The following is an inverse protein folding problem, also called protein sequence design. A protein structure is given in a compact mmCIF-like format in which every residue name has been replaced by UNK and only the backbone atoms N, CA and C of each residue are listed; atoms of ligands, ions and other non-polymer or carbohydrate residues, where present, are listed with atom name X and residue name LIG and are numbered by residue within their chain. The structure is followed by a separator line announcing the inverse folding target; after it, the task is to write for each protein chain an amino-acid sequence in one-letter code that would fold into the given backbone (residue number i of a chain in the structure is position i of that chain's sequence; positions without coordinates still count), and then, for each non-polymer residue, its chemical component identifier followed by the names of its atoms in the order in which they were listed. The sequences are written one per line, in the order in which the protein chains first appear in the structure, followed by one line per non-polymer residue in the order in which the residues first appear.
data_IF_402705756285
#
_entry.id   IF_402705756285
#
_cell.length_a   1.000
_cell.length_b   1.000
_cell.length_c   1.000
_cell.angle_alpha   90.00
_cell.angle_beta   90.00
_cell.angle_gamma   90.00
#
_symmetry.space_group_name_H-M   'P 1'
#
loop_
_entity.id
_entity.type
_entity.pdbx_description
1 polymer ?
#
# COMPACT_ATOMS: atom_id res chain seq x y z
N UNK A 1 9.25 -24.30 5.91
CA UNK A 1 9.14 -24.83 4.66
C UNK A 1 9.00 -23.57 3.57
N UNK A 2 10.32 -23.18 3.05
CA UNK A 2 10.77 -22.29 2.47
C UNK A 2 10.84 -22.57 0.67
N UNK A 3 9.43 -21.51 0.28
CA UNK A 3 9.18 -22.09 -1.13
C UNK A 3 9.49 -20.71 -2.10
N UNK A 4 10.81 -21.10 -2.66
CA UNK A 4 11.43 -20.36 -3.57
C UNK A 4 10.10 -20.30 -4.80
N UNK A 5 10.10 -18.62 -4.90
CA UNK A 5 8.94 -17.81 -6.15
C UNK A 5 9.98 -17.41 -7.24
N UNK A 6 10.16 -18.37 -7.77
CA UNK A 6 10.95 -17.73 -9.27
C UNK A 6 9.44 -17.87 -10.02
N UNK A 7 8.79 -16.58 -10.12
CA UNK A 7 8.11 -16.42 -11.24
C UNK A 7 8.75 -15.76 -12.63
N UNK A 8 8.80 -16.20 -13.67
CA UNK A 8 9.38 -15.87 -14.71
C UNK A 8 7.93 -15.02 -15.55
N UNK A 9 8.30 -13.56 -16.02
CA UNK A 9 7.65 -12.91 -16.48
C UNK A 9 6.88 -13.25 -17.52
N UNK A 10 5.76 -12.60 -17.85
CA UNK A 10 5.06 -13.09 -19.24
C UNK A 10 5.65 -11.50 -20.21
N UNK A 11 6.49 -11.77 -20.92
CA UNK A 11 6.42 -10.18 -22.09
C UNK A 11 4.95 -9.52 -22.01
N UNK A 12 4.98 -8.50 -21.41
CA UNK A 12 3.76 -7.30 -21.88
C UNK A 12 3.59 -6.60 -22.72
N UNK A 13 4.82 -6.59 -23.57
CA UNK A 13 5.26 -5.84 -24.81
C UNK A 13 4.73 -5.72 -25.74
N UNK A 14 3.52 -6.36 -26.45
CA UNK A 14 2.75 -6.41 -27.11
C UNK A 14 1.57 -5.47 -27.06
N UNK A 15 0.61 -5.91 -26.07
CA UNK A 15 -0.46 -5.41 -25.91
C UNK A 15 0.03 -3.80 -25.52
N UNK A 16 0.76 -3.27 -24.65
CA UNK A 16 1.85 -2.57 -24.51
C UNK A 16 1.63 -1.12 -25.34
N UNK A 17 2.26 -1.65 -26.87
CA UNK A 17 2.60 -0.86 -28.13
C UNK A 17 1.63 -0.43 -28.41
N UNK A 18 0.12 -1.35 -28.45
CA UNK A 18 -1.09 -0.83 -29.33
C UNK A 18 -1.88 0.23 -28.73
N UNK A 19 -1.68 0.03 -27.35
CA UNK A 19 -2.48 1.14 -26.37
C UNK A 19 -1.26 2.38 -26.36
N UNK A 20 -0.58 2.52 -26.67
CA UNK A 20 0.96 4.09 -27.18
C UNK A 20 0.44 4.83 -27.10
N UNK A 21 -0.99 5.17 -27.81
CA UNK A 21 -1.43 6.92 -28.50
C UNK A 21 -1.97 7.28 -27.29
N UNK A 22 -1.92 7.18 -26.05
CA UNK A 22 -2.22 8.08 -24.54
C UNK A 22 -0.61 8.71 -24.14
N UNK A 23 0.29 8.42 -24.51
CA UNK A 23 1.40 8.80 -24.20
C UNK A 23 2.26 9.91 -24.93
N UNK A 24 1.51 10.21 -26.06
CA UNK A 24 2.36 11.08 -27.01
C UNK A 24 2.47 12.55 -26.91
N UNK A 25 2.01 13.26 -25.88
CA UNK A 25 2.19 14.69 -25.48
C UNK A 25 3.18 14.52 -23.83
N UNK A 26 4.14 14.76 -23.97
CA UNK A 26 5.16 15.40 -23.09
C UNK A 26 6.46 15.79 -23.86
N UNK A 27 7.03 16.85 -24.67
CA UNK A 27 8.18 17.01 -25.08
C UNK A 27 9.70 17.21 -23.99
N UNK A 28 10.54 16.47 -24.59
CA UNK A 28 11.79 17.16 -23.28
C UNK A 28 12.96 17.98 -23.75
N UNK A 29 12.50 19.06 -23.22
CA UNK A 29 14.04 19.65 -23.08
C UNK A 29 15.24 19.15 -22.31
N UNK A 30 16.14 18.80 -23.18
CA UNK A 30 17.40 18.59 -23.15
C UNK A 30 18.48 19.55 -22.10
N UNK A 31 19.25 18.52 -21.21
CA UNK A 31 20.12 19.89 -20.51
C UNK A 31 21.53 18.45 -20.30
N UNK A 32 22.15 18.40 -20.65
CA UNK A 32 23.48 17.10 -19.93
C UNK A 32 23.96 18.14 -19.11
N UNK A 33 24.06 17.60 -17.99
CA UNK A 33 24.94 18.31 -16.89
C UNK A 33 26.14 17.43 -16.26
N UNK A 34 27.33 18.06 -16.61
CA UNK A 34 28.66 17.73 -16.83
C UNK A 34 29.65 18.71 -15.07
N UNK A 35 29.55 18.33 -14.05
CA UNK A 35 30.65 18.47 -12.91
C UNK A 35 30.67 18.12 -11.95
N UNK A 36 31.44 17.71 -10.80
CA UNK A 36 31.50 16.59 -9.83
C UNK A 36 31.28 17.84 -8.61
N UNK A 37 29.89 18.38 -8.29
CA UNK A 37 28.96 18.75 -7.27
C UNK A 37 29.07 17.51 -5.87
N UNK A 38 29.61 17.95 -4.85
CA UNK A 38 29.67 17.43 -3.50
C UNK A 38 27.98 16.56 -3.99
N UNK A 39 27.74 15.27 -3.62
CA UNK A 39 26.81 14.44 -4.31
C UNK A 39 25.43 14.86 -2.93
N UNK A 40 25.04 15.92 -3.11
CA UNK A 40 23.71 15.90 -2.07
C UNK A 40 23.43 14.38 -2.29
N UNK A 41 22.70 13.93 -0.94
CA UNK A 41 21.71 12.64 -1.10
C UNK A 41 20.26 13.27 -2.38
N UNK A 42 20.36 12.23 -3.24
CA UNK A 42 19.16 12.29 -4.19
C UNK A 42 18.35 11.50 -3.83
N UNK A 43 16.73 11.60 -4.28
CA UNK A 43 15.92 10.78 -3.87
C UNK A 43 16.27 9.96 -4.88
N UNK A 44 15.98 8.66 -4.76
CA UNK A 44 16.09 7.94 -6.08
C UNK A 44 14.69 7.29 -6.19
N UNK A 45 13.81 6.83 -6.57
CA UNK A 45 12.77 6.11 -6.67
C UNK A 45 12.56 5.35 -8.79
N UNK A 46 12.89 4.13 -8.12
CA UNK A 46 12.51 3.08 -9.26
C UNK A 46 11.40 2.32 -9.58
N UNK A 47 10.86 2.39 -8.23
CA UNK A 47 9.06 1.94 -8.43
C UNK A 47 8.46 2.62 -7.34
N UNK A 48 7.44 2.60 -6.83
CA UNK A 48 6.09 3.16 -6.12
C UNK A 48 4.80 2.96 -5.84
N UNK A 49 4.49 2.73 -4.72
CA UNK A 49 3.05 2.25 -4.74
C UNK A 49 2.31 3.41 -4.54
N UNK A 50 0.72 3.04 -4.37
CA UNK A 50 -0.29 4.01 -3.87
C UNK A 50 0.46 4.89 -2.39
N UNK A 51 0.81 3.56 -1.24
CA UNK A 51 1.08 4.31 0.29
C UNK A 51 2.33 4.75 -0.13
N UNK A 52 3.17 4.41 -1.00
CA UNK A 52 4.55 5.14 -0.77
C UNK A 52 4.52 7.03 -1.27
N UNK A 53 3.69 6.68 -2.18
CA UNK A 53 2.97 8.44 -2.93
C UNK A 53 2.66 9.23 -1.56
N UNK A 54 1.94 8.33 -1.23
CA UNK A 54 0.79 9.21 0.57
C UNK A 54 1.77 9.81 1.15
N UNK A 55 2.59 8.51 1.60
CA UNK A 55 3.78 8.66 2.59
C UNK A 55 4.63 10.01 1.89
N UNK A 56 4.96 9.96 0.69
CA UNK A 56 5.91 10.84 0.59
C UNK A 56 4.75 12.39 0.53
N UNK A 57 3.63 12.55 0.23
CA UNK A 57 3.00 14.12 0.05
C UNK A 57 2.86 14.14 1.73
N UNK A 58 2.64 13.47 2.42
CA UNK A 58 2.80 13.46 3.97
C UNK A 58 4.03 14.08 4.57
N UNK A 59 4.58 13.20 4.31
CA UNK A 59 6.26 13.64 5.23
C UNK A 59 6.99 12.77 3.99
N UNK A 60 7.67 13.70 3.15
CA UNK A 60 9.15 13.26 2.44
C UNK A 60 10.06 12.71 3.40
N UNK A 61 10.54 13.16 4.15
CA UNK A 61 11.71 12.44 5.52
C UNK A 61 11.42 11.21 5.80
N UNK A 62 10.27 10.70 5.79
CA UNK A 62 9.26 9.81 6.81
C UNK A 62 9.60 8.65 5.21
N UNK A 63 9.22 8.85 3.94
CA UNK A 63 9.52 8.49 2.72
C UNK A 63 10.96 7.97 2.86
N UNK A 64 11.55 9.11 2.98
CA UNK A 64 13.52 8.99 2.80
C UNK A 64 13.69 7.57 3.47
N UNK A 65 13.49 7.54 4.80
CA UNK A 65 13.68 6.51 5.89
C UNK A 65 13.30 5.08 5.63
N UNK A 66 12.41 5.00 4.78
CA UNK A 66 11.27 4.05 4.72
C UNK A 66 12.40 3.12 3.34
N UNK A 67 12.02 3.95 2.22
CA UNK A 67 12.19 3.86 1.15
C UNK A 67 13.53 4.00 0.39
N UNK A 68 14.34 4.78 1.41
CA UNK A 68 15.67 5.05 0.19
C UNK A 68 16.78 4.81 1.29
N UNK A 69 16.29 4.69 2.79
CA UNK A 69 17.21 4.07 3.79
C UNK A 69 16.97 2.62 3.39
N UNK A 70 15.31 2.31 3.54
CA UNK A 70 15.37 0.67 3.72
C UNK A 70 14.79 0.31 5.52
N UNK A 71 13.84 1.66 6.49
CA UNK A 71 13.96 1.18 7.39
C UNK A 71 12.78 0.82 7.18
N UNK A 72 12.19 0.08 8.77
CA UNK A 72 11.36 -0.55 8.89
C UNK A 72 10.25 0.23 9.87
N UNK A 73 8.56 -0.08 9.49
CA UNK A 73 8.19 0.60 11.04
C UNK A 73 7.28 -0.58 11.10
N UNK A 74 7.59 -0.64 12.41
CA UNK A 74 6.80 -1.75 13.10
C UNK A 74 5.12 -1.68 12.72
N UNK A 75 4.26 -2.58 12.06
CA UNK A 75 2.87 -2.72 12.04
C UNK A 75 2.27 -2.33 13.32
N UNK A 76 1.53 -1.41 13.20
CA UNK A 76 0.19 -1.12 14.33
C UNK A 76 -0.37 -2.40 14.76
N UNK A 77 -1.23 -2.38 15.96
CA UNK A 77 -2.86 -2.99 15.75
C UNK A 77 -3.70 -3.23 14.75
N UNK A 78 -4.00 -2.20 14.57
CA UNK A 78 -4.85 -1.86 13.72
C UNK A 78 -4.56 -2.33 11.88
N UNK A 79 -3.68 -2.54 11.58
CA UNK A 79 -2.54 -3.48 10.61
C UNK A 79 -2.93 -4.75 10.99
N UNK A 80 -2.31 -5.21 11.54
CA UNK A 80 -2.56 -6.24 12.42
C UNK A 80 -3.98 -6.93 12.15
N UNK A 81 -5.43 -5.87 12.93
CA UNK A 81 -6.00 -6.57 12.94
C UNK A 81 -6.90 -6.33 11.31
N UNK A 82 -6.42 -5.66 10.54
CA UNK A 82 -6.94 -5.52 8.99
C UNK A 82 -6.59 -6.69 8.20
N UNK A 83 -5.14 -7.14 8.15
CA UNK A 83 -4.32 -8.15 7.94
C UNK A 83 -4.79 -9.25 8.12
N UNK A 84 -5.36 -9.61 9.45
CA UNK A 84 -6.24 -10.85 9.65
C UNK A 84 -7.59 -11.48 8.54
N UNK A 85 -8.17 -9.94 8.85
CA UNK A 85 -9.92 -10.05 8.14
C UNK A 85 -9.39 -9.84 6.60
N UNK A 86 -8.33 -9.57 5.63
CA UNK A 86 -8.40 -9.69 4.43
C UNK A 86 -7.64 -10.81 3.88
N UNK A 87 -6.77 -11.59 4.84
CA UNK A 87 -6.47 -12.73 4.59
C UNK A 87 -7.98 -13.96 4.82
N UNK A 88 -8.63 -13.63 5.26
CA UNK A 88 -9.53 -14.45 5.61
C UNK A 88 -10.91 -14.05 4.47
N UNK A 89 -11.05 -13.44 3.96
CA UNK A 89 -11.76 -12.98 3.16
C UNK A 89 -11.10 -13.18 1.42
N UNK A 90 -9.72 -13.34 1.12
CA UNK A 90 -8.86 -13.75 0.34
C UNK A 90 -9.10 -15.16 0.12
N UNK A 91 -8.78 -16.14 1.46
CA UNK A 91 -9.19 -17.33 1.62
C UNK A 91 -10.29 -17.52 1.00
N UNK A 92 -11.40 -16.84 1.51
CA UNK A 92 -12.60 -17.22 1.00
C UNK A 92 -13.19 -16.89 -0.55
N UNK A 93 -12.36 -16.14 -1.13
CA UNK A 93 -12.31 -15.93 -2.49
C UNK A 93 -11.65 -16.43 -3.45
N UNK A 94 -10.38 -17.53 -2.68
CA UNK A 94 -9.90 -18.69 -3.48
C UNK A 94 -10.43 -20.12 -3.05
N UNK A 95 -11.28 -20.02 -2.20
CA UNK A 95 -12.40 -21.16 -2.22
C UNK A 95 -13.58 -21.50 -2.96
N UNK A 96 -14.31 -20.10 -3.07
CA UNK A 96 -15.35 -19.69 -4.15
C UNK A 96 -14.67 -19.66 -5.93
N UNK A 97 -13.49 -19.52 -5.69
CA UNK A 97 -13.29 -20.03 -7.08
C UNK A 97 -12.79 -21.76 -7.33
N UNK A 98 -13.02 -22.48 -6.42
CA UNK A 98 -12.62 -23.86 -6.61
C UNK A 98 -13.93 -24.44 -6.33
N UNK A 99 -14.57 -23.95 -6.34
CA UNK A 99 -16.28 -23.98 -6.11
C UNK A 99 -16.51 -25.01 -4.37
N UNK A 100 -15.76 -24.47 -4.30
CA UNK A 100 -15.98 -24.28 -2.09
C UNK A 100 -16.50 -23.48 -1.48
N UNK A 101 -17.68 -23.44 -0.88
CA UNK A 101 -18.29 -22.16 -0.27
C UNK A 101 -19.02 -22.97 1.11
N UNK A 102 -18.86 -23.99 1.07
CA UNK A 102 -18.93 -24.90 2.81
C UNK A 102 -18.12 -24.44 3.99
N UNK A 103 -17.00 -23.66 3.41
CA UNK A 103 -16.23 -23.70 4.04
C UNK A 103 -16.60 -22.20 5.64
N UNK A 104 -16.76 -23.16 6.71
CA UNK A 104 -16.61 -21.96 7.54
C UNK A 104 -16.14 -20.73 7.77
N UNK A 105 -16.76 -19.34 6.99
CA UNK A 105 -15.85 -17.99 7.83
C UNK A 105 -15.39 -17.84 8.74
N UNK A 106 -15.98 -18.20 9.86
CA UNK A 106 -15.01 -17.67 10.94
C UNK A 106 -13.96 -18.87 11.29
N UNK A 107 -14.39 -19.79 11.24
CA UNK A 107 -12.63 -20.70 10.96
C UNK A 107 -11.55 -20.17 10.23
N UNK A 108 -11.96 -19.86 9.04
CA UNK A 108 -11.00 -19.04 8.41
C UNK A 108 -10.72 -17.69 9.28
N UNK A 109 -11.10 -16.78 9.67
CA UNK A 109 -11.04 -15.69 10.90
C UNK A 109 -10.17 -16.13 11.92
N UNK A 110 -10.38 -17.23 12.22
CA UNK A 110 -9.80 -17.62 13.63
C UNK A 110 -8.17 -18.31 12.93
N UNK A 111 -8.44 -19.00 11.75
CA UNK A 111 -7.13 -19.55 11.56
C UNK A 111 -6.16 -18.36 11.05
N UNK A 112 -6.66 -17.14 10.48
CA UNK A 112 -6.24 -16.38 10.22
C UNK A 112 -4.95 -15.18 11.28
N UNK A 113 -6.09 -15.35 12.45
CA UNK A 113 -5.40 -14.78 14.14
C UNK A 113 -4.72 -15.33 14.67
N UNK A 114 -4.33 -16.99 14.05
CA UNK A 114 -3.81 -17.30 14.86
C UNK A 114 -2.37 -17.51 14.31
N UNK A 115 -2.49 -17.81 13.08
CA UNK A 115 -1.76 -17.75 11.77
C UNK A 115 -0.48 -16.25 11.83
N UNK A 116 -1.09 -15.00 11.95
CA UNK A 116 -0.56 -13.56 12.19
C UNK A 116 -0.35 -13.19 13.42
N UNK A 117 -0.91 -13.88 14.62
CA UNK A 117 -0.78 -13.32 15.99
C UNK A 117 0.55 -14.41 16.27
N UNK A 118 1.01 -15.41 15.96
CA UNK A 118 1.91 -16.39 15.87
C UNK A 118 3.07 -15.65 15.54
N UNK A 119 2.77 -14.93 14.28
CA UNK A 119 4.22 -14.15 13.45
C UNK A 119 4.38 -13.17 14.15
N UNK A 120 3.90 -12.46 14.85
CA UNK A 120 3.83 -11.13 15.20
C UNK A 120 3.87 -11.23 17.18
N UNK A 121 4.17 -11.76 17.85
CA UNK A 121 3.99 -11.66 19.07
C UNK A 121 3.96 -10.70 19.92
N UNK A 122 5.22 -9.85 19.62
CA UNK A 122 5.07 -8.32 19.90
C UNK A 122 3.81 -7.23 19.83
N UNK A 123 3.43 -7.85 19.44
CA UNK A 123 1.56 -7.05 18.54
C UNK A 123 0.76 -7.45 19.38
N UNK A 124 0.57 -6.68 20.85
CA UNK A 124 -0.15 -6.83 22.31
C UNK A 124 -2.06 -6.73 21.14
N UNK A 125 -2.52 -7.94 20.57
CA UNK A 125 -3.82 -8.39 20.64
C UNK A 125 -4.28 -9.06 20.99
N UNK A 126 -5.27 -9.38 21.80
CA UNK A 126 -6.59 -10.17 22.45
C UNK A 126 -7.57 -10.97 21.87
N UNK A 127 -7.50 -12.25 21.96
CA UNK A 127 -8.88 -13.08 21.41
C UNK A 127 -9.95 -13.19 22.48
N UNK A 128 -10.12 -13.40 23.46
CA UNK A 128 -10.87 -13.04 24.85
C UNK A 128 -10.16 -11.96 25.43
N UNK A 129 -11.24 -11.90 26.48
CA UNK A 129 -10.62 -10.80 27.69
C UNK A 129 -10.16 -11.78 29.40
N UNK A 130 -9.84 -11.33 29.98
CA UNK A 130 -9.47 -11.83 31.60
C UNK A 130 -11.04 -12.52 32.52
N UNK A 131 -12.29 -11.48 31.32
CA UNK A 131 -13.38 -11.73 32.31
C UNK A 131 -13.96 -12.84 32.06
N UNK A 132 -14.83 -13.44 33.05
CA UNK A 132 -15.60 -15.01 32.60
C UNK A 132 -16.93 -14.28 32.25
N UNK A 133 -18.00 -14.83 31.50
CA UNK A 133 -19.00 -14.87 31.04
C UNK A 133 -20.27 -15.76 32.35
N UNK A 134 -20.96 -14.67 32.81
CA UNK A 134 -21.84 -15.49 33.91
C UNK A 134 -22.59 -16.45 33.64
N UNK A 135 -23.29 -16.83 32.24
CA UNK A 135 -23.58 -17.16 31.56
C UNK A 135 -23.40 -18.56 30.91
N UNK A 136 -22.31 -18.50 30.34
CA UNK A 136 -21.68 -19.43 29.20
C UNK A 136 -20.68 -20.35 30.32
N UNK A 137 -19.80 -19.26 30.84
CA UNK A 137 -18.89 -19.69 31.77
C UNK A 137 -17.70 -19.84 31.12
N UNK A 138 -17.57 -18.84 29.82
CA UNK A 138 -16.25 -18.87 29.18
C UNK A 138 -15.89 -17.43 29.25
N UNK A 139 -14.21 -17.37 28.92
CA UNK A 139 -13.90 -16.05 28.75
C UNK A 139 -14.65 -15.03 27.59
N UNK A 140 -15.22 -13.43 28.03
CA UNK A 140 -15.30 -12.99 27.01
C UNK A 140 -14.90 -12.34 25.99
N UNK A 141 -15.36 -12.90 25.08
CA UNK A 141 -14.79 -11.93 23.59
C UNK A 141 -13.94 -10.68 23.79
N UNK A 142 -12.63 -10.56 23.43
CA UNK A 142 -11.89 -9.40 23.70
C UNK A 142 -12.30 -8.28 22.74
N UNK A 143 -11.98 -7.03 22.84
CA UNK A 143 -12.27 -5.75 21.72
C UNK A 143 -11.56 -6.17 20.05
N UNK A 144 -10.32 -6.82 20.28
CA UNK A 144 -10.01 -6.70 19.09
C UNK A 144 -10.37 -7.91 18.18
N UNK A 145 -10.67 -8.83 18.90
CA UNK A 145 -11.08 -9.97 17.83
C UNK A 145 -12.84 -9.96 17.35
N UNK A 146 -13.41 -8.99 18.34
CA UNK A 146 -14.77 -8.82 17.86
C UNK A 146 -14.95 -7.56 17.22
N UNK A 147 -13.52 -6.84 16.98
CA UNK A 147 -13.71 -5.52 15.40
C UNK A 147 -13.22 -6.54 14.52
N UNK A 148 -12.54 -7.52 14.21
CA UNK A 148 -12.48 -8.68 13.17
C UNK A 148 -13.43 -9.12 12.65
N UNK A 149 -14.24 -9.73 13.52
CA UNK A 149 -15.76 -10.44 13.69
C UNK A 149 -16.64 -9.84 13.02
N UNK A 150 -17.07 -8.60 13.43
CA UNK A 150 -17.91 -7.90 12.80
C UNK A 150 -17.52 -7.45 11.88
N UNK A 151 -16.47 -6.44 11.44
CA UNK A 151 -15.71 -6.58 9.96
C UNK A 151 -16.28 -7.74 9.06
N UNK A 152 -15.46 -8.96 9.58
CA UNK A 152 -15.93 -9.91 8.58
C UNK A 152 -17.33 -10.12 8.45
N UNK A 153 -18.58 -10.44 9.51
CA UNK A 153 -19.65 -10.86 9.21
C UNK A 153 -20.51 -9.33 8.61
N UNK A 154 -20.10 -7.60 8.85
CA UNK A 154 -20.65 -6.87 7.88
C UNK A 154 -20.13 -7.59 6.31
N UNK A 155 -18.92 -7.63 5.82
CA UNK A 155 -19.00 -8.38 4.25
C UNK A 155 -19.75 -9.50 4.36
N UNK A 156 -19.92 -10.18 4.89
CA UNK A 156 -21.01 -11.63 4.58
C UNK A 156 -22.30 -11.32 4.47
N UNK A 157 -23.06 -10.51 5.45
CA UNK A 157 -24.45 -9.84 5.18
C UNK A 157 -24.48 -9.38 4.10
N UNK A 158 -23.80 -8.53 3.65
CA UNK A 158 -24.06 -7.81 2.10
C UNK A 158 -23.63 -8.80 0.82
N UNK A 159 -25.33 -8.99 0.69
CA UNK A 159 -25.01 -9.93 -1.12
C UNK A 159 -24.33 -10.17 -1.77
N UNK A 160 -23.86 -8.57 -2.21
CA UNK A 160 -23.12 -7.85 -3.47
C UNK A 160 -21.67 -8.01 -3.20
N UNK A 161 -21.09 -8.26 -1.90
CA UNK A 161 -19.68 -8.07 -1.93
C UNK A 161 -19.36 -9.28 -0.74
N UNK A 162 -20.24 -10.37 -0.26
CA UNK A 162 -19.81 -11.63 0.13
C UNK A 162 -19.46 -12.70 -0.80
N UNK A 163 -17.95 -12.85 -0.62
CA UNK A 163 -16.88 -14.07 -1.18
C UNK A 163 -17.53 -14.68 -1.76
N UNK A 164 -18.50 -15.62 -1.06
CA UNK A 164 -18.95 -16.78 -1.41
C UNK A 164 -19.88 -16.86 -2.61
N UNK A 165 -20.40 -15.51 -2.94
CA UNK A 165 -21.74 -15.07 -3.61
C UNK A 165 -21.40 -14.35 -4.98
N UNK A 166 -20.13 -14.20 -5.42
CA UNK A 166 -19.80 -13.02 -5.98
C UNK A 166 -19.11 -14.28 -6.96
N UNK A 167 -18.87 -13.53 -8.42
CA UNK A 167 -17.68 -14.42 -9.48
C UNK A 167 -16.90 -13.44 -9.26
N UNK A 168 -15.77 -14.47 -8.35
CA UNK A 168 -14.39 -13.71 -8.49
C UNK A 168 -13.33 -14.26 -9.84
N UNK A 169 -12.93 -13.00 -9.65
CA UNK A 169 -11.89 -13.04 -11.40
C UNK A 169 -10.37 -13.43 -11.00
N UNK A 170 -10.01 -12.50 -9.46
CA UNK A 170 -8.69 -12.71 -9.00
C UNK A 170 -9.05 -12.06 -7.58
N UNK A 171 -7.89 -12.55 -6.90
CA UNK A 171 -7.80 -12.17 -5.12
C UNK A 171 -6.22 -11.87 -4.83
N UNK A 172 -5.77 -10.63 -4.24
CA UNK A 172 -4.38 -10.43 -3.99
C UNK A 172 -3.61 -10.33 -5.33
N UNK A 173 -4.36 -9.46 -6.41
CA UNK A 173 -3.86 -9.51 -7.83
C UNK A 173 -2.44 -8.47 -7.69
N UNK A 174 -1.59 -9.07 -7.53
CA UNK A 174 0.28 -8.44 -7.69
C UNK A 174 0.02 -7.55 -9.21
N UNK A 175 0.60 -6.29 -9.23
CA UNK A 175 0.94 -5.93 -10.29
C UNK A 175 2.22 -4.99 -9.92
N UNK A 176 3.05 -4.41 -11.52
CA UNK A 176 4.01 -4.14 -11.61
C UNK A 176 3.90 -3.19 -12.81
N UNK A 177 3.21 -2.19 -13.29
CA UNK A 177 3.44 -1.40 -14.68
C UNK A 177 4.73 -0.43 -14.69
N UNK A 178 5.54 -0.72 -15.77
CA UNK A 178 6.80 -0.05 -15.98
C UNK A 178 5.71 0.94 -16.95
N UNK A 179 6.56 2.57 -16.45
CA UNK A 179 5.86 3.92 -17.62
C UNK A 179 6.74 3.74 -18.72
N UNK A 180 5.96 4.23 -20.00
CA UNK A 180 6.91 3.75 -21.25
C UNK A 180 7.30 5.94 -21.32
N UNK A 181 8.33 5.61 -22.03
CA UNK A 181 9.25 6.64 -22.15
C UNK A 181 10.76 6.61 -21.80
N UNK A 182 11.06 7.76 -22.17
CA UNK A 182 12.68 8.46 -22.04
C UNK A 182 12.58 8.66 -20.66
N UNK A 183 11.67 9.62 -20.87
CA UNK A 183 11.38 10.59 -19.55
C UNK A 183 11.24 9.89 -17.94
N UNK A 184 10.79 8.64 -18.27
CA UNK A 184 10.43 8.09 -17.22
C UNK A 184 12.13 6.88 -16.81
N UNK A 185 12.85 7.15 -17.18
CA UNK A 185 14.19 6.65 -17.45
C UNK A 185 14.95 7.17 -15.70
N UNK A 186 14.78 6.21 -14.66
CA UNK A 186 15.57 6.89 -13.46
C UNK A 186 16.94 5.81 -13.40
N UNK A 187 17.72 6.34 -12.23
CA UNK A 187 18.79 5.40 -11.91
C UNK A 187 18.70 5.15 -11.09
N UNK A 188 19.32 3.96 -10.26
CA UNK A 188 19.03 3.11 -8.80
C UNK A 188 20.11 3.71 -7.80
N UNK A 189 20.32 3.08 -6.60
CA UNK A 189 21.54 3.24 -6.16
C UNK A 189 22.41 3.38 -6.44
N UNK A 190 22.95 2.09 -6.83
CA UNK A 190 23.97 1.62 -7.85
C UNK A 190 24.57 2.19 -9.36
N UNK A 191 23.31 2.91 -9.56
CA UNK A 191 23.94 3.46 -10.61
C UNK A 191 23.34 2.74 -11.88
N UNK A 192 22.54 1.98 -11.89
CA UNK A 192 21.88 1.45 -13.31
C UNK A 192 21.09 1.74 -13.49
N UNK A 193 20.69 1.60 -14.99
CA UNK A 193 19.41 2.36 -15.39
C UNK A 193 17.93 1.67 -15.82
N UNK A 194 17.11 2.10 -14.81
CA UNK A 194 15.82 1.62 -14.98
C UNK A 194 14.58 2.40 -15.60
N UNK A 195 13.37 1.98 -15.88
CA UNK A 195 12.06 2.40 -16.22
C UNK A 195 11.00 2.18 -14.76
N UNK A 196 11.03 3.40 -14.92
CA UNK A 196 10.06 3.88 -13.76
C UNK A 196 8.70 2.79 -13.42
N UNK A 197 8.44 2.44 -12.69
CA UNK A 197 7.58 1.27 -12.74
C UNK A 197 6.47 1.65 -11.40
N UNK A 198 5.13 1.90 -11.60
CA UNK A 198 4.32 1.58 -10.09
C UNK A 198 4.21 0.56 -10.55
N UNK A 199 3.62 0.01 -8.69
CA UNK A 199 3.42 -1.55 -7.90
C UNK A 199 2.30 -1.37 -7.07
N UNK A 200 1.58 -2.52 -7.05
CA UNK A 200 0.50 -2.83 -6.06
C UNK A 200 0.08 -4.00 -5.95
N UNK A 201 -0.83 -4.15 -4.93
CA UNK A 201 -2.42 -5.48 -5.09
C UNK A 201 -3.64 -4.58 -4.95
N UNK A 202 -4.61 -5.60 -5.46
CA UNK A 202 -5.51 -5.32 -5.40
C UNK A 202 -6.13 -6.37 -4.71
N UNK A 203 -7.28 -6.24 -3.83
CA UNK A 203 -7.52 -7.22 -3.00
C UNK A 203 -8.26 -7.75 -3.80
N UNK A 204 -9.30 -8.07 -4.52
CA UNK A 204 -10.52 -8.60 -4.96
C UNK A 204 -10.27 -7.53 -6.07
N UNK A 205 -10.61 -8.50 -7.49
CA UNK A 205 -11.20 -8.44 -8.81
C UNK A 205 -12.29 -9.26 -8.78
N UNK A 206 -13.53 -8.97 -9.47
CA UNK A 206 -14.56 -10.02 -9.51
C UNK A 206 -15.70 -9.18 -10.60
N UNK A 207 -16.07 -9.78 -11.78
CA UNK A 207 -16.92 -9.82 -12.94
C UNK A 207 -18.45 -9.17 -12.35
N UNK A 208 -19.20 -8.43 -12.75
CA UNK A 208 -20.37 -7.81 -12.56
C UNK A 208 -21.12 -8.00 -13.99
N UNK A 209 -20.92 -8.15 -15.01
CA UNK A 209 -21.39 -8.73 -16.32
C UNK A 209 -20.51 -8.73 -17.40
N UNK A 210 -20.36 -9.14 -18.50
CA UNK A 210 -19.49 -9.52 -19.52
C UNK A 210 -18.80 -8.52 -20.33
N UNK A 211 -19.11 -7.14 -19.74
CA UNK A 211 -18.22 -6.12 -19.88
C UNK A 211 -17.44 -4.81 -18.76
N UNK A 212 -18.36 -5.68 -17.63
CA UNK A 212 -18.12 -4.97 -16.52
C UNK A 212 -17.37 -5.42 -14.92
N UNK A 213 -16.51 -5.33 -14.79
CA UNK A 213 -15.79 -5.70 -13.62
C UNK A 213 -15.60 -4.66 -12.38
N UNK A 214 -15.39 -5.09 -11.04
CA UNK A 214 -15.22 -4.18 -10.17
C UNK A 214 -13.95 -4.95 -9.30
N UNK A 215 -13.62 -3.57 -8.95
CA UNK A 215 -12.48 -3.73 -7.84
C UNK A 215 -13.19 -3.23 -6.51
N UNK A 216 -12.66 -4.35 -5.44
CA UNK A 216 -13.15 -4.07 -4.14
C UNK A 216 -11.72 -4.14 -3.08
N UNK A 217 -11.49 -3.22 -2.41
CA UNK A 217 -10.64 -3.27 -1.57
C UNK A 217 -11.08 -2.62 -0.20
N UNK A 218 -10.75 -3.82 1.02
CA UNK A 218 -11.23 -3.77 2.05
C UNK A 218 -10.74 -2.63 2.89
N UNK A 219 -11.84 -2.31 3.74
CA UNK A 219 -11.01 -1.13 4.43
C UNK A 219 -11.91 -1.54 6.10
N UNK A 220 -10.66 -1.81 6.87
CA UNK A 220 -11.33 -2.23 8.36
C UNK A 220 -10.97 -0.71 9.15
N UNK A 221 -10.59 0.33 8.58
CA UNK A 221 -10.18 1.37 9.34
C UNK A 221 -11.29 2.39 9.53
N UNK A 222 -11.80 3.64 9.88
CA UNK A 222 -12.92 4.17 9.86
C UNK A 222 -12.68 4.91 8.42
N UNK A 223 -13.77 5.61 8.24
CA UNK A 223 -14.05 5.96 6.66
C UNK A 223 -13.58 7.71 7.10
N UNK A 224 -12.26 7.95 6.78
CA UNK A 224 -11.68 8.94 7.50
C UNK A 224 -10.39 9.57 6.75
N UNK A 225 -9.80 10.55 5.96
CA UNK A 225 -8.42 10.91 5.53
C UNK A 225 -7.63 10.61 6.65
N UNK A 226 -6.94 9.79 6.75
CA UNK A 226 -5.99 9.70 8.48
C UNK A 226 -5.16 10.60 8.44
N UNK A 227 -4.63 11.87 7.77
CA UNK A 227 -3.93 13.01 7.73
C UNK A 227 -4.75 13.92 8.20
N UNK A 228 -5.83 14.34 7.38
CA UNK A 228 -6.88 15.48 7.49
C UNK A 228 -7.96 15.22 8.55
N UNK A 229 -7.93 14.24 8.96
CA UNK A 229 -8.93 13.71 9.41
C UNK A 229 -10.73 14.19 8.58
N UNK A 230 -10.63 14.30 7.70
CA UNK A 230 -12.07 14.35 6.59
C UNK A 230 -12.76 13.35 6.35
N UNK A 231 -14.33 13.11 6.31
CA UNK A 231 -14.75 12.00 5.84
C UNK A 231 -14.41 11.74 4.43
N UNK A 232 -14.11 10.52 4.23
CA UNK A 232 -14.21 9.89 2.83
C UNK A 232 -15.48 9.83 1.72
N UNK A 233 -15.60 10.49 0.87
CA UNK A 233 -16.10 10.65 -0.11
C UNK A 233 -16.00 10.12 -1.35
N UNK A 234 -17.03 10.35 -2.72
CA UNK A 234 -16.69 10.06 -3.93
C UNK A 234 -15.49 10.44 -4.42
N UNK A 235 -16.25 11.93 -4.37
CA UNK A 235 -15.40 13.14 -5.01
C UNK A 235 -13.78 13.35 -4.47
N UNK A 236 -13.52 12.69 -3.13
CA UNK A 236 -12.28 12.45 -2.45
C UNK A 236 -11.62 11.32 -2.92
N UNK A 237 -12.73 10.13 -2.96
CA UNK A 237 -11.60 9.06 -3.75
C UNK A 237 -11.65 9.49 -5.28
N UNK A 238 -12.39 9.58 -5.94
CA UNK A 238 -11.96 9.90 -7.54
C UNK A 238 -10.60 10.79 -7.70
N UNK A 239 -10.06 11.73 -6.31
CA UNK A 239 -8.75 12.27 -6.80
C UNK A 239 -7.70 11.28 -6.20
N UNK A 240 -7.92 10.51 -5.01
CA UNK A 240 -6.69 9.61 -4.34
C UNK A 240 -5.98 9.03 -5.80
N UNK A 241 -4.82 8.65 -4.55
CA UNK A 241 -4.08 7.65 -6.07
C UNK A 241 -4.29 6.45 -5.73
N UNK A 242 -4.81 5.73 -4.50
CA UNK A 242 -4.85 4.39 -4.54
C UNK A 242 -5.67 4.33 -6.08
N UNK A 243 -7.08 4.49 -5.91
CA UNK A 243 -8.05 4.13 -6.60
C UNK A 243 -7.54 4.23 -7.90
N UNK A 244 -6.93 5.15 -8.56
CA UNK A 244 -6.51 5.99 -9.38
C UNK A 244 -5.52 4.87 -10.36
N UNK A 245 -4.74 4.31 -9.64
CA UNK A 245 -3.47 3.28 -9.44
C UNK A 245 -4.47 2.05 -9.72
N UNK A 246 -5.07 1.68 -9.49
CA UNK A 246 -5.91 0.28 -9.47
C UNK A 246 -6.60 0.81 -10.55
N UNK A 247 -7.30 1.41 -11.17
CA UNK A 247 -7.84 1.86 -12.14
C UNK A 247 -6.66 1.54 -13.58
N UNK A 248 -5.70 2.40 -13.27
CA UNK A 248 -4.63 1.95 -14.58
C UNK A 248 -4.29 0.52 -14.58
N UNK A 249 -4.14 -0.01 -13.50
CA UNK A 249 -3.73 -1.44 -13.39
C UNK A 249 -4.66 -2.54 -14.18
N UNK A 250 -6.04 -2.22 -13.97
CA UNK A 250 -7.30 -2.97 -14.18
C UNK A 250 -7.08 -3.07 -15.72
N UNK A 251 -7.04 -1.83 -16.87
CA UNK A 251 -6.99 -1.25 -17.53
C UNK A 251 -6.21 -2.03 -18.74
N UNK A 252 -5.04 -2.64 -18.16
CA UNK A 252 -3.84 -2.67 -18.58
C UNK A 252 -3.85 -4.76 -18.61
N UNK A 253 -4.08 -5.10 -17.38
CA UNK A 253 -4.61 -6.17 -16.90
C UNK A 253 -5.85 -7.30 -17.31
N UNK A 254 -6.89 -6.55 -17.66
CA UNK A 254 -8.06 -7.59 -17.87
C UNK A 254 -8.70 -6.17 -19.64
N UNK A 255 -7.95 -6.16 -20.27
CA UNK A 255 -8.24 -5.34 -21.64
C UNK A 255 -9.78 -5.93 -21.83
N UNK A 256 -10.01 -6.82 -21.60
CA UNK A 256 -11.59 -7.64 -22.58
C UNK A 256 -12.73 -6.68 -21.96
N UNK A 257 -12.69 -5.90 -20.47
CA UNK A 257 -13.70 -5.53 -19.59
C UNK A 257 -13.61 -3.47 -19.96
N UNK A 258 -14.63 -3.18 -20.41
CA UNK A 258 -15.21 -1.99 -21.05
C UNK A 258 -15.15 -1.12 -20.09
N UNK A 259 -15.63 -1.60 -18.88
CA UNK A 259 -15.96 -0.47 -17.52
C UNK A 259 -15.07 -1.68 -16.60
N UNK A 260 -14.61 -0.72 -15.77
CA UNK A 260 -14.04 -1.10 -14.53
C UNK A 260 -14.70 -0.01 -13.36
N UNK A 261 -15.68 -0.59 -12.34
CA UNK A 261 -15.28 -0.09 -10.96
C UNK A 261 -14.79 -0.08 -9.96
N UNK A 262 -14.49 0.92 -9.17
CA UNK A 262 -13.67 0.34 -7.77
C UNK A 262 -14.50 1.25 -6.73
N UNK A 263 -14.80 0.29 -5.70
CA UNK A 263 -15.26 0.16 -4.55
C UNK A 263 -14.16 0.10 -3.53
N UNK A 264 -14.24 1.11 -2.24
CA UNK A 264 -13.43 1.17 -0.80
C UNK A 264 -14.76 0.71 -0.16
N UNK A 265 -14.63 -0.34 0.49
CA UNK A 265 -15.58 -0.91 1.17
C UNK A 265 -15.29 -0.72 2.80
N UNK A 266 -15.55 -0.10 3.87
CA UNK A 266 -15.47 0.19 4.82
C UNK A 266 -15.71 -0.60 5.57
N UNK A 267 -15.59 -2.03 5.86
CA UNK A 267 -16.48 -2.70 6.81
C UNK A 267 -16.59 -2.62 8.37
N UNK A 268 -15.99 -1.52 9.04
CA UNK A 268 -16.39 -1.34 10.23
C UNK A 268 -17.00 0.30 10.31
N UNK A 269 -17.18 1.07 9.58
CA UNK A 269 -17.53 2.66 9.12
C UNK A 269 -17.93 3.09 8.11
N UNK A 270 -19.00 2.69 7.92
CA UNK A 270 -20.10 3.61 6.36
C UNK A 270 -20.18 2.73 5.05
N UNK A 271 -19.87 1.62 4.82
CA UNK A 271 -19.66 0.33 4.01
C UNK A 271 -19.01 0.69 2.45
N UNK A 272 -19.80 0.48 1.43
CA UNK A 272 -19.04 1.01 -0.16
C UNK A 272 -18.89 1.83 -0.06
N UNK A 273 -18.36 2.67 -0.71
CA UNK A 273 -18.40 3.59 -2.02
C UNK A 273 -17.93 3.17 -3.29
N UNK A 274 -18.52 3.56 -4.11
CA UNK A 274 -18.02 3.00 -5.42
C UNK A 274 -17.85 4.34 -6.23
N UNK A 275 -16.61 4.49 -7.09
CA UNK A 275 -16.46 5.49 -8.06
C UNK A 275 -16.39 4.53 -9.89
N UNK A 276 -16.96 5.51 -10.66
CA UNK A 276 -16.33 4.66 -12.13
C UNK A 276 -14.84 5.91 -12.51
N UNK A 277 -14.04 5.01 -13.15
CA UNK A 277 -12.95 6.24 -13.84
C UNK A 277 -13.32 5.79 -15.35
N UNK A 278 -13.00 6.58 -16.07
CA UNK A 278 -13.46 6.33 -17.49
C UNK A 278 -11.91 6.41 -18.14
N UNK A 279 -11.86 6.29 -19.21
CA UNK A 279 -10.04 5.85 -20.53
C UNK A 279 -9.56 7.65 -20.14
N UNK A 280 -10.37 8.79 -20.02
CA UNK A 280 -10.01 9.93 -19.92
C UNK A 280 -9.39 10.57 -18.51
N UNK A 281 -9.78 9.39 -17.67
CA UNK A 281 -8.61 9.88 -16.49
C UNK A 281 -7.43 9.11 -16.08
N UNK A 282 -6.74 8.03 -17.50
CA UNK A 282 -5.69 7.61 -17.83
C UNK A 282 -4.68 8.90 -17.53
N UNK A 283 -5.26 9.59 -18.43
CA UNK A 283 -4.04 10.38 -18.81
C UNK A 283 -4.01 11.68 -17.62
N UNK A 284 -5.00 11.79 -16.69
CA UNK A 284 -4.67 13.16 -15.30
C UNK A 284 -3.66 12.02 -14.59
N UNK A 285 -3.95 10.28 -14.16
CA UNK A 285 -3.14 9.28 -13.47
C UNK A 285 -1.75 9.90 -14.01
N UNK A 286 -1.66 9.25 -15.53
CA UNK A 286 -0.10 9.41 -15.93
C UNK A 286 0.73 10.86 -15.66
N UNK A 287 -0.53 11.72 -15.54
CA UNK A 287 0.30 13.30 -15.30
C UNK A 287 0.59 13.53 -13.83
N UNK A 288 -0.61 12.87 -13.21
CA UNK A 288 0.30 12.95 -11.52
C UNK A 288 1.08 12.17 -11.19
N UNK A 289 1.64 10.58 -11.71
CA UNK A 289 2.74 9.99 -11.50
C UNK A 289 3.69 10.60 -11.68
N UNK A 290 4.06 11.29 -13.57
CA UNK A 290 5.25 12.50 -13.62
C UNK A 290 5.45 13.38 -12.93
N UNK A 291 4.52 14.12 -12.27
CA UNK A 291 4.94 14.80 -11.48
C UNK A 291 5.49 14.41 -9.98
N UNK A 292 4.82 13.42 -9.28
CA UNK A 292 5.39 12.50 -8.41
C UNK A 292 6.98 12.13 -8.48
N UNK A 293 7.09 11.63 -9.41
CA UNK A 293 8.62 10.94 -10.13
C UNK A 293 9.41 12.20 -9.96
N UNK A 294 8.68 13.31 -11.21
CA UNK A 294 9.94 14.41 -11.30
C UNK A 294 10.31 15.13 -10.06
N UNK A 295 9.22 15.32 -9.33
CA UNK A 295 9.35 16.09 -8.00
C UNK A 295 10.40 15.39 -6.93
N UNK A 296 9.86 14.25 -6.73
CA UNK A 296 11.13 13.45 -5.61
C UNK A 296 12.37 13.42 -6.51
N UNK A 297 12.39 13.02 -7.27
CA UNK A 297 13.81 12.92 -8.05
C UNK A 297 14.90 14.16 -8.12
N UNK A 298 14.24 15.47 -7.99
CA UNK A 298 14.85 17.06 -7.35
C UNK A 298 14.45 17.27 -6.15
N UNK A 299 14.21 16.30 -5.38
CA UNK A 299 13.99 16.77 -3.85
C UNK A 299 15.07 16.40 -3.08
N UNK A 300 15.80 17.23 -2.58
CA UNK A 300 17.28 17.58 -2.17
C UNK A 300 16.87 17.86 -0.77
N UNK A 301 15.71 18.69 -0.11
CA UNK A 301 15.32 18.55 1.07
C UNK A 301 14.50 17.91 1.96
N UNK A 302 13.93 16.94 1.70
CA UNK A 302 13.60 15.83 2.20
C UNK A 302 12.94 16.35 3.80
N UNK A 303 11.90 17.18 3.43
CA UNK A 303 11.02 18.03 4.70
C UNK A 303 10.31 17.03 5.52
N UNK A 304 10.97 17.71 6.60
CA UNK A 304 10.43 16.78 7.73
C UNK A 304 8.78 17.34 7.89
N UNK A 305 7.87 16.37 8.04
CA UNK A 305 6.37 16.84 9.03
C UNK A 305 6.57 17.08 10.17
N UNK A 306 5.94 18.37 10.34
CA UNK A 306 5.66 18.59 12.15
C UNK A 306 4.00 19.19 12.92
N UNK A 307 3.27 18.33 12.46
CA UNK A 307 2.19 17.91 12.10
C UNK A 307 1.37 17.22 13.44
N UNK A 308 0.73 17.02 14.07
CA UNK A 308 0.38 16.31 15.03
C UNK A 308 0.42 14.63 14.62
N UNK A 309 0.35 14.07 13.37
CA UNK A 309 0.30 12.94 12.79
C UNK A 309 2.30 12.63 13.20
N UNK A 310 3.18 13.35 13.38
CA UNK A 310 4.34 13.01 13.52
C UNK A 310 4.46 12.37 15.24
N UNK A 311 3.27 12.79 15.66
CA UNK A 311 3.24 12.08 17.33
C UNK A 311 2.47 10.39 17.05
N UNK A 312 2.62 10.64 16.19
CA UNK A 312 2.41 8.68 15.80
C UNK A 312 3.03 8.04 14.77
N UNK A 313 4.39 8.80 14.32
CA UNK A 313 5.09 8.50 13.58
C UNK A 313 5.88 7.54 14.04
N UNK A 314 6.17 6.16 13.82
CA UNK A 314 7.07 5.17 14.66
C UNK A 314 8.58 5.61 15.00
N UNK A 315 9.21 6.08 13.33
CA UNK A 315 10.26 6.82 13.75
C UNK A 315 10.86 7.86 14.33
N UNK A 316 9.07 9.22 14.83
CA UNK A 316 9.13 9.78 15.85
C UNK A 316 9.21 9.46 16.97
N UNK A 317 8.30 8.58 17.90
CA UNK A 317 8.48 7.45 18.48
C UNK A 317 9.80 7.07 19.20
N UNK A 318 10.34 6.43 18.29
CA UNK A 318 11.70 5.81 19.14
C UNK A 318 12.96 6.68 18.74
N UNK A 319 13.00 8.03 18.54
CA UNK A 319 13.75 8.97 18.34
C UNK A 319 14.77 8.85 16.90
N UNK A 320 14.51 7.75 16.36
CA UNK A 320 14.75 7.50 15.25
C UNK A 320 14.86 8.82 13.93
N UNK A 321 14.09 9.41 13.78
CA UNK A 321 13.74 10.52 13.32
C UNK A 321 13.93 11.67 12.94
N UNK A 322 14.58 11.73 14.74
CA UNK A 322 15.35 12.85 15.21
C UNK A 322 17.32 12.88 14.98
N UNK A 323 17.34 11.89 15.12
CA UNK A 323 19.21 11.30 14.63
C UNK A 323 19.23 11.61 13.27
N UNK A 324 18.76 10.46 12.95
CA UNK A 324 18.67 10.77 11.23
C UNK A 324 18.64 12.25 10.46
N UNK A 325 17.90 12.41 10.83
CA UNK A 325 17.60 14.11 10.92
C UNK A 325 18.98 15.31 10.87
N UNK A 326 19.40 14.82 12.15
CA UNK A 326 20.55 15.84 12.54
C UNK A 326 21.79 15.42 11.76
N UNK A 327 22.08 14.04 11.67
CA UNK A 327 22.70 13.87 10.75
C UNK A 327 22.99 14.09 9.58
N UNK A 328 21.73 13.96 8.87
CA UNK A 328 21.07 14.54 7.59
C UNK A 328 21.62 15.78 7.02
N UNK A 329 21.57 16.64 8.37
CA UNK A 329 21.68 18.48 8.46
C UNK A 329 23.19 18.23 8.95
N UNK A 330 23.85 17.82 9.55
CA UNK A 330 25.43 17.99 9.84
C UNK A 330 26.48 17.20 9.15
N UNK A 331 26.30 16.34 8.77
CA UNK A 331 27.13 14.85 7.84
C UNK A 331 27.14 14.76 6.90
N UNK A 332 25.78 15.05 6.63
CA UNK A 332 25.14 15.15 4.73
C UNK A 332 25.27 13.98 4.54
N UNK A 333 24.27 13.61 3.26
CA UNK A 333 23.78 12.67 2.84
C UNK A 333 24.43 11.60 2.41
N UNK A 334 25.85 11.53 2.31
CA UNK A 334 26.77 10.42 1.89
C UNK A 334 26.83 9.72 3.19
N UNK A 335 27.42 10.76 4.07
CA UNK A 335 26.98 9.64 5.57
C UNK A 335 25.73 9.17 6.27
N UNK A 336 24.67 9.39 5.65
CA UNK A 336 23.30 8.94 5.88
C UNK A 336 23.07 8.03 5.24
N UNK A 337 23.11 7.78 4.20
CA UNK A 337 22.96 6.79 2.96
C UNK A 337 24.12 5.51 3.47
N UNK A 338 25.14 5.80 3.70
CA UNK A 338 26.22 4.73 4.15
C UNK A 338 26.14 4.55 5.34
N UNK A 339 25.76 4.95 6.77
CA UNK A 339 25.47 4.64 7.73
C UNK A 339 24.13 3.51 8.20
N UNK A 340 23.45 4.01 7.26
CA UNK A 340 22.11 4.07 7.78
C UNK A 340 21.41 3.10 6.78
N UNK A 341 21.88 3.22 5.83
CA UNK A 341 21.11 1.87 4.71
C UNK A 341 21.15 0.75 5.18
N UNK A 342 20.10 -0.26 5.36
CA UNK A 342 20.04 -1.96 5.88
C UNK A 342 19.96 -1.93 6.95
N UNK A 343 19.90 -0.93 7.82
CA UNK A 343 20.10 -1.34 9.16
C UNK A 343 18.73 -1.96 9.39
N UNK A 344 18.89 -3.53 9.98
CA UNK A 344 17.63 -4.26 10.55
C UNK A 344 17.24 -3.32 11.75
N UNK A 345 15.19 -3.76 12.04
CA UNK A 345 14.88 -3.11 13.54
C UNK A 345 15.72 -2.67 14.58
N UNK A 346 17.01 -3.75 14.84
CA UNK A 346 17.62 -3.75 16.39
C UNK A 346 18.68 -2.65 16.43
N UNK A 347 19.14 -2.56 15.38
CA UNK A 347 20.37 -1.51 14.74
C UNK A 347 19.34 -0.08 14.71
N UNK A 348 17.97 -0.09 14.04
CA UNK A 348 17.46 0.76 13.90
C UNK A 348 17.15 1.71 15.32
N UNK A 349 16.61 0.79 16.74
CA UNK A 349 16.02 1.20 17.61
C UNK A 349 17.35 1.46 18.45
N UNK A 350 18.45 1.01 18.47
CA UNK A 350 19.91 1.18 19.09
C UNK A 350 19.96 2.94 18.75
N UNK A 351 20.01 3.59 17.31
CA UNK A 351 19.90 4.72 16.77
C UNK A 351 19.44 5.80 17.81
N UNK A 352 18.18 5.28 17.93
CA UNK A 352 17.11 6.18 18.35
C UNK A 352 16.98 6.72 19.73
N UNK A 353 18.09 5.80 20.90
CA UNK A 353 18.12 5.59 21.89
C UNK A 353 18.88 6.60 22.23
N UNK A 354 19.02 7.48 23.43
CA UNK A 354 19.94 8.60 23.96
C UNK A 354 21.33 7.78 24.54
N UNK A 355 22.24 8.15 23.83
CA UNK A 355 23.77 7.71 24.32
C UNK A 355 23.74 7.99 25.79
N UNK A 356 23.64 6.92 26.60
CA UNK A 356 24.29 7.67 27.68
C UNK A 356 25.23 8.29 28.09
N UNK A 357 25.15 9.39 28.94
CA UNK A 357 25.75 10.22 28.54
C UNK A 357 26.86 10.08 29.84
#
# INVERSE_FOLDING_TARGET
MIVHRNAIWPLYSTTWKRKSSIFKSCSPMGQIVTKKQTRKALMRVVKCSASAIGLYNHCPFSYFMHYILGMESKAGKAALQGTIVHQALEWMTKLRKRGKTNVDPMWLLHRAWDEHTAATPEISIRKVTTRIDKETGEFKEAADFKKCRVALETVLNDPYYNPYKIKPIDSERWFALEMPGEEWQCLDKDGKLHQFAVRGFIDLVHEIDEDTIEIADWKTGSRKDFYTQQPIDEALLMREVQPRLYHLAAYFLYPQYKNILITFYYTNDGGPITIALSQDDLAMTIAGLHRFFTTIRRDTLMRRNRWWTCRMCSFNNNGVCHRVWSDLHTLGGEYVEDRYANLDLEGQLAIGKPVEA
#
